data_IF_693566497107
#
_entry.id   IF_693566497107
#
_cell.length_a   1.000
_cell.length_b   1.000
_cell.length_c   1.000
_cell.angle_alpha   90.00
_cell.angle_beta   90.00
_cell.angle_gamma   90.00
#
_symmetry.space_group_name_H-M   'P 1'
#
loop_
_entity.id
_entity.type
_entity.pdbx_description
1 polymer ?
#
# COMPACT_ATOMS: atom_id res chain seq x y z
N UNK A 1 -24.68 8.20 -37.23
CA UNK A 1 -25.62 7.48 -36.08
C UNK A 1 -24.45 6.87 -35.53
N UNK A 2 -23.93 5.64 -35.85
CA UNK A 2 -23.00 4.92 -35.49
C UNK A 2 -21.89 5.23 -34.54
N UNK A 3 -21.03 5.83 -35.45
CA UNK A 3 -20.12 6.33 -35.26
C UNK A 3 -20.41 7.52 -34.05
N UNK A 4 -21.43 8.10 -33.76
CA UNK A 4 -21.97 9.15 -32.68
C UNK A 4 -22.20 8.47 -31.25
N UNK A 5 -22.41 7.22 -31.34
CA UNK A 5 -22.64 6.41 -30.45
C UNK A 5 -21.77 5.70 -29.61
N UNK A 6 -20.74 5.06 -30.67
CA UNK A 6 -19.69 4.66 -30.24
C UNK A 6 -18.71 5.80 -29.55
N UNK A 7 -18.90 6.95 -30.10
CA UNK A 7 -18.01 8.02 -29.02
C UNK A 7 -18.15 8.23 -27.65
N UNK A 8 -19.94 8.37 -27.79
CA UNK A 8 -20.19 8.80 -26.21
C UNK A 8 -20.42 7.32 -25.56
N UNK A 9 -20.51 6.16 -25.84
CA UNK A 9 -19.95 5.09 -25.07
C UNK A 9 -18.67 5.00 -24.79
N UNK A 10 -17.61 5.52 -25.07
CA UNK A 10 -15.88 5.36 -25.24
C UNK A 10 -16.28 6.65 -24.11
N UNK A 11 -16.94 7.73 -24.52
CA UNK A 11 -16.54 8.95 -23.55
C UNK A 11 -17.46 8.13 -22.16
N UNK A 12 -18.49 7.62 -21.91
CA UNK A 12 -18.66 7.55 -21.04
C UNK A 12 -17.89 6.44 -19.91
N UNK A 13 -17.17 5.01 -20.37
CA UNK A 13 -16.67 4.19 -20.19
C UNK A 13 -15.57 5.02 -19.25
N UNK A 14 -15.36 5.80 -20.14
CA UNK A 14 -13.47 6.50 -19.76
C UNK A 14 -14.02 7.15 -18.30
N UNK A 15 -14.99 7.78 -18.54
CA UNK A 15 -15.70 8.45 -17.50
C UNK A 15 -15.65 7.61 -16.22
N UNK A 16 -16.50 6.65 -16.13
CA UNK A 16 -16.30 5.56 -15.21
C UNK A 16 -14.79 5.25 -14.81
N UNK A 17 -14.69 4.77 -15.43
CA UNK A 17 -12.78 4.57 -15.82
C UNK A 17 -12.20 5.32 -14.50
N UNK A 18 -12.29 6.34 -14.60
CA UNK A 18 -11.72 7.93 -14.12
C UNK A 18 -12.43 7.92 -12.80
N UNK A 19 -13.64 7.72 -12.95
CA UNK A 19 -14.31 7.86 -11.73
C UNK A 19 -14.07 7.27 -10.48
N UNK A 20 -14.28 5.97 -10.41
CA UNK A 20 -13.65 5.18 -9.69
C UNK A 20 -12.16 5.21 -8.88
N UNK A 21 -11.23 5.32 -9.97
CA UNK A 21 -9.99 5.62 -9.85
C UNK A 21 -9.74 6.99 -8.57
N UNK A 22 -10.48 7.82 -9.28
CA UNK A 22 -10.22 9.39 -8.80
C UNK A 22 -10.74 9.00 -7.18
N UNK A 23 -12.08 8.43 -7.16
CA UNK A 23 -12.36 7.85 -5.61
C UNK A 23 -11.68 7.47 -4.68
N UNK A 24 -11.34 6.09 -5.36
CA UNK A 24 -9.96 5.43 -4.83
C UNK A 24 -8.69 6.54 -3.82
N UNK A 25 -7.88 7.09 -5.02
CA UNK A 25 -7.04 7.59 -4.62
C UNK A 25 -6.93 8.60 -3.69
N UNK A 26 -8.24 9.17 -3.61
CA UNK A 26 -8.83 10.34 -2.51
C UNK A 26 -9.22 9.76 -1.20
N UNK A 27 -9.87 8.54 -1.22
CA UNK A 27 -10.52 8.14 -0.35
C UNK A 27 -9.01 7.53 0.35
N UNK A 28 -8.24 7.06 0.13
CA UNK A 28 -6.98 6.09 0.06
C UNK A 28 -5.55 7.21 1.15
N UNK A 29 -5.60 8.41 0.02
CA UNK A 29 -5.13 9.95 0.86
C UNK A 29 -5.87 10.58 2.31
N UNK A 30 -6.84 10.20 2.51
CA UNK A 30 -7.48 10.27 4.05
C UNK A 30 -7.53 8.98 5.01
N UNK A 31 -7.63 8.02 4.19
CA UNK A 31 -7.08 6.34 5.32
C UNK A 31 -5.57 6.71 5.52
N UNK A 32 -4.39 7.09 4.89
CA UNK A 32 -2.99 7.18 5.15
C UNK A 32 -2.62 8.09 5.79
N UNK A 33 -2.36 8.09 7.82
CA UNK A 33 -2.44 9.28 8.33
C UNK A 33 -0.54 9.76 8.24
N UNK A 34 0.25 10.79 8.74
CA UNK A 34 1.05 10.92 9.22
C UNK A 34 1.62 9.96 10.57
N UNK A 35 0.62 9.82 11.08
CA UNK A 35 0.87 9.48 12.28
C UNK A 35 -0.24 7.97 12.53
N UNK A 36 0.00 6.45 12.37
CA UNK A 36 -0.41 5.15 12.94
C UNK A 36 0.03 4.89 14.17
N UNK A 37 0.05 5.59 14.81
CA UNK A 37 0.40 5.11 16.83
C UNK A 37 -0.63 4.75 17.51
N UNK A 38 -1.36 3.31 17.50
CA UNK A 38 -2.08 2.62 18.56
C UNK A 38 -1.99 2.44 19.61
N UNK A 39 -2.64 2.72 20.93
CA UNK A 39 -2.35 2.48 22.08
C UNK A 39 -2.52 0.96 22.27
N UNK A 40 -3.77 0.73 21.93
CA UNK A 40 -4.73 -0.56 21.69
C UNK A 40 -4.96 -1.28 20.31
N UNK A 41 -5.14 -2.93 19.98
CA UNK A 41 -5.27 -3.17 18.88
C UNK A 41 -6.71 -3.24 19.09
N UNK A 42 -7.12 -2.20 18.13
CA UNK A 42 -9.08 -1.80 17.98
C UNK A 42 -8.94 -3.40 17.31
N UNK A 43 -10.09 -4.47 17.16
CA UNK A 43 -10.54 -5.34 16.40
C UNK A 43 -11.26 -4.85 14.88
N UNK A 44 -11.76 -3.58 14.98
CA UNK A 44 -12.43 -3.31 13.75
C UNK A 44 -11.36 -2.17 13.14
N UNK A 45 -11.64 -2.52 11.47
CA UNK A 45 -10.86 -1.65 10.51
C UNK A 45 -11.20 -0.29 11.02
N UNK A 46 -10.42 0.64 10.19
CA UNK A 46 -10.28 2.20 9.97
C UNK A 46 -11.91 1.90 9.32
N UNK A 47 -12.96 3.24 10.31
CA UNK A 47 -14.08 3.79 9.30
C UNK A 47 -13.86 4.16 7.91
N UNK A 48 -12.26 5.34 7.55
CA UNK A 48 -12.29 5.30 6.44
C UNK A 48 -12.23 4.32 5.18
N UNK A 49 -11.46 3.64 5.59
CA UNK A 49 -11.29 2.14 5.39
C UNK A 49 -12.82 0.99 4.71
N UNK A 50 -13.85 1.40 5.69
CA UNK A 50 -15.04 0.72 5.78
C UNK A 50 -15.91 1.94 4.78
N UNK A 51 -15.85 3.23 4.65
CA UNK A 51 -16.46 3.86 4.18
C UNK A 51 -15.85 3.40 2.35
N UNK A 52 -14.42 3.50 2.26
CA UNK A 52 -14.31 3.29 0.73
C UNK A 52 -14.88 1.80 0.18
N UNK A 53 -14.34 0.43 1.02
CA UNK A 53 -15.58 -0.07 0.68
C UNK A 53 -16.98 -0.01 0.48
N UNK A 54 -17.59 0.80 1.19
CA UNK A 54 -19.07 1.13 0.50
C UNK A 54 -19.08 1.07 -0.50
N UNK A 55 -18.24 2.14 -0.96
CA UNK A 55 -18.23 3.05 -1.97
C UNK A 55 -18.10 1.65 -3.34
N UNK A 56 -16.86 1.07 -3.39
CA UNK A 56 -16.63 0.32 -4.24
C UNK A 56 -17.66 -0.90 -4.42
N UNK A 57 -18.18 -1.16 -3.36
CA UNK A 57 -19.58 -1.83 -3.32
C UNK A 57 -20.60 -1.56 -4.02
N UNK A 58 -21.06 0.11 -3.78
CA UNK A 58 -22.03 0.29 -4.26
C UNK A 58 -21.59 1.22 -5.52
N UNK A 59 -20.33 1.28 -6.09
CA UNK A 59 -19.93 1.05 -7.40
C UNK A 59 -20.12 0.03 -8.47
N UNK A 60 -19.22 -1.35 -7.79
CA UNK A 60 -19.60 -2.55 -8.15
C UNK A 60 -21.33 -2.56 -8.71
N UNK A 61 -21.83 -3.22 -7.65
CA UNK A 61 -23.81 -3.23 -7.95
C UNK A 61 -24.11 -2.58 -8.74
N UNK A 62 -23.80 -0.96 -9.11
CA UNK A 62 -24.51 -0.34 -9.79
C UNK A 62 -23.89 -0.11 -11.84
N UNK A 63 -22.80 -0.38 -11.32
CA UNK A 63 -22.15 -0.53 -12.65
C UNK A 63 -22.11 -2.00 -13.66
N UNK A 64 -22.15 -3.30 -12.48
CA UNK A 64 -22.41 -4.14 -12.83
C UNK A 64 -23.66 -4.89 -13.70
N UNK A 65 -24.66 -3.79 -12.81
CA UNK A 65 -26.24 -4.22 -13.97
C UNK A 65 -26.39 -3.58 -15.23
N UNK A 66 -25.41 -2.54 -15.45
CA UNK A 66 -25.65 -1.44 -16.79
C UNK A 66 -24.76 -2.01 -17.75
N UNK A 67 -23.84 -2.66 -17.50
CA UNK A 67 -22.54 -2.00 -18.54
C UNK A 67 -22.30 -3.71 -18.54
N UNK A 68 -22.10 -3.89 -19.96
CA UNK A 68 -21.78 -5.33 -20.22
C UNK A 68 -20.15 -5.85 -19.77
N UNK A 69 -20.10 -7.23 -19.40
CA UNK A 69 -18.91 -8.04 -18.96
C UNK A 69 -17.56 -7.51 -19.28
N UNK A 70 -17.40 -7.47 -20.47
CA UNK A 70 -16.16 -6.54 -21.54
C UNK A 70 -15.63 -5.11 -20.73
N UNK A 71 -16.77 -4.59 -20.97
CA UNK A 71 -16.75 -3.12 -20.64
C UNK A 71 -16.72 -3.23 -18.95
N UNK A 72 -17.02 -3.88 -18.24
CA UNK A 72 -17.13 -3.79 -16.92
C UNK A 72 -14.94 -3.87 -16.48
N UNK A 73 -14.91 -5.04 -16.98
CA UNK A 73 -13.93 -5.44 -16.98
C UNK A 73 -12.44 -4.53 -17.33
N UNK A 74 -13.25 -3.94 -18.53
CA UNK A 74 -12.12 -2.49 -18.43
C UNK A 74 -11.96 -1.62 -17.79
N UNK A 75 -13.52 -1.16 -17.19
CA UNK A 75 -13.31 -0.07 -15.98
C UNK A 75 -12.70 -0.27 -14.41
N UNK A 76 -12.81 -1.79 -13.98
CA UNK A 76 -12.25 -2.61 -13.19
C UNK A 76 -10.39 -3.24 -13.20
N UNK A 77 -10.23 -3.22 -14.42
CA UNK A 77 -9.20 -3.81 -14.36
C UNK A 77 -7.79 -2.94 -13.87
N UNK A 78 -6.69 -3.61 -13.15
CA UNK A 78 -6.03 -2.83 -12.52
C UNK A 78 -6.04 -1.49 -11.25
N UNK A 79 -7.54 -1.88 -10.73
CA UNK A 79 -7.69 -1.56 -9.36
C UNK A 79 -6.92 -1.75 -8.38
N UNK A 80 -6.50 -3.24 -8.41
CA UNK A 80 -5.58 -3.41 -7.26
C UNK A 80 -4.43 -3.23 -6.99
N UNK A 81 -3.42 -3.04 -8.48
CA UNK A 81 -2.46 -2.50 -8.96
C UNK A 81 -2.26 -1.56 -8.45
N UNK A 82 -3.65 -0.66 -8.85
CA UNK A 82 -2.98 0.73 -8.84
C UNK A 82 -3.18 1.00 -6.89
N UNK A 83 -3.85 0.63 -6.24
CA UNK A 83 -4.31 0.48 -4.40
C UNK A 83 -3.03 0.20 -4.14
N UNK A 84 -2.72 -0.51 -4.48
CA UNK A 84 -1.29 -1.05 -4.17
C UNK A 84 -0.02 -0.60 -4.06
N UNK A 85 0.33 0.04 -5.21
CA UNK A 85 1.14 1.26 -5.68
C UNK A 85 0.96 2.16 -4.94
N UNK A 86 -0.31 2.70 -4.89
CA UNK A 86 -0.52 4.16 -3.91
C UNK A 86 -0.84 4.14 -2.88
N UNK A 87 -1.32 2.90 -2.18
CA UNK A 87 -0.61 3.11 -0.64
C UNK A 87 0.68 2.47 -0.25
N UNK A 88 1.29 1.74 -0.78
CA UNK A 88 2.78 2.08 -0.64
C UNK A 88 3.15 3.15 -1.00
N UNK A 89 3.25 3.96 -1.71
CA UNK A 89 3.58 5.15 -1.85
C UNK A 89 2.95 5.93 -0.77
N UNK A 90 1.79 6.21 -0.30
CA UNK A 90 1.73 6.85 0.98
C UNK A 90 2.40 6.42 2.07
N UNK A 91 2.29 5.13 2.40
CA UNK A 91 3.40 4.72 3.19
C UNK A 91 4.77 4.82 3.35
N UNK A 92 5.61 5.43 1.92
CA UNK A 92 6.68 5.82 1.93
C UNK A 92 6.97 7.01 2.25
N UNK A 93 5.87 7.79 1.46
CA UNK A 93 6.30 9.17 1.56
C UNK A 93 5.44 10.45 2.45
N UNK A 94 4.24 10.02 3.07
CA UNK A 94 3.53 10.53 4.28
C UNK A 94 3.51 9.75 5.61
N UNK A 95 3.81 8.37 5.56
CA UNK A 95 3.76 8.12 7.17
C UNK A 95 4.83 8.57 7.76
N UNK A 96 5.05 9.20 8.96
CA UNK A 96 6.41 9.77 9.99
C UNK A 96 6.15 8.35 10.86
N UNK A 97 5.34 8.33 11.46
CA UNK A 97 5.66 7.47 12.78
C UNK A 97 4.34 6.24 12.34
N UNK A 98 4.48 5.22 13.01
CA UNK A 98 3.41 3.38 13.36
C UNK A 98 4.53 2.61 13.73
N UNK A 99 3.73 2.70 15.22
CA UNK A 99 3.58 0.98 15.89
C UNK A 99 3.31 0.19 15.53
N UNK A 100 4.04 -0.73 16.42
CA UNK A 100 3.10 -2.62 16.26
C UNK A 100 1.79 -2.84 16.01
N UNK A 101 0.77 -1.87 17.01
CA UNK A 101 -0.74 -1.95 16.41
C UNK A 101 -1.01 -1.23 15.93
N UNK A 102 -0.48 -0.13 14.97
CA UNK A 102 -0.62 0.74 13.98
C UNK A 102 -0.51 -0.43 12.83
N UNK A 103 0.64 -1.07 12.80
CA UNK A 103 1.22 -2.11 11.72
C UNK A 103 -0.43 -3.19 11.52
N UNK A 104 -0.65 -4.02 12.57
CA UNK A 104 -1.23 -4.56 12.97
C UNK A 104 -3.25 -4.49 12.73
N UNK A 105 -2.97 -2.95 12.81
CA UNK A 105 -4.50 -2.55 12.00
C UNK A 105 -4.30 -2.20 10.83
N UNK A 106 -3.39 -1.71 10.15
CA UNK A 106 -3.04 -1.70 8.55
C UNK A 106 -3.05 -2.76 8.10
N UNK A 107 -2.64 -4.22 8.42
CA UNK A 107 -2.92 -5.29 8.24
C UNK A 107 -4.59 -5.37 7.62
N UNK A 108 -4.80 -5.31 8.85
CA UNK A 108 -6.64 -5.73 8.92
C UNK A 108 -7.11 -4.89 8.39
N UNK A 109 -7.37 -3.43 7.93
CA UNK A 109 -7.74 -2.39 6.68
C UNK A 109 -7.40 -3.13 5.15
N UNK A 110 -6.19 -3.54 5.26
CA UNK A 110 -5.57 -4.46 3.74
C UNK A 110 -6.19 -5.70 3.50
N UNK A 111 -6.67 -6.27 4.86
CA UNK A 111 -7.27 -7.60 4.36
C UNK A 111 -8.82 -7.03 4.07
N UNK A 112 -9.17 -6.21 4.60
CA UNK A 112 -11.10 -5.77 4.16
C UNK A 112 -11.07 -5.46 2.71
N UNK A 113 -10.13 -4.49 2.32
CA UNK A 113 -9.93 -4.12 0.63
C UNK A 113 -9.73 -5.23 0.07
N UNK A 114 -8.56 -6.08 0.53
CA UNK A 114 -8.13 -7.01 -0.63
C UNK A 114 -9.81 -7.82 -0.60
N UNK A 115 -10.60 -8.20 0.27
CA UNK A 115 -11.79 -9.20 0.35
C UNK A 115 -12.77 -8.19 -0.49
N UNK A 116 -13.33 -7.30 -0.50
CA UNK A 116 -13.83 -6.69 -1.74
C UNK A 116 -13.26 -6.33 -2.84
N UNK A 117 -12.06 -6.50 -3.01
CA UNK A 117 -11.58 -6.24 -4.60
C UNK A 117 -11.82 -7.44 -5.34
N UNK A 118 -11.40 -8.41 -4.37
CA UNK A 118 -11.63 -9.90 -5.43
C UNK A 118 -12.79 -10.22 -5.74
N UNK A 119 -13.98 -9.58 -5.29
CA UNK A 119 -15.34 -9.27 -6.35
C UNK A 119 -15.56 -8.91 -7.39
N UNK A 120 -14.91 -7.39 -7.44
CA UNK A 120 -14.56 -6.50 -8.46
C UNK A 120 -13.76 -7.01 -10.05
N UNK A 121 -12.37 -7.30 -9.33
CA UNK A 121 -11.53 -7.50 -10.52
C UNK A 121 -10.78 -9.17 -9.83
N UNK A 122 -10.83 -10.09 -10.77
CA UNK A 122 -10.63 -11.46 -10.70
C UNK A 122 -8.83 -11.75 -10.42
N UNK A 123 -8.70 -12.30 -9.40
CA UNK A 123 -6.98 -12.34 -8.53
C UNK A 123 -6.50 -10.96 -8.08
N UNK A 124 -7.45 -10.36 -7.74
CA UNK A 124 -6.73 -8.89 -7.18
C UNK A 124 -5.89 -9.37 -5.86
N UNK A 125 -4.84 -8.80 -5.77
CA UNK A 125 -4.43 -8.89 -4.65
C UNK A 125 -2.95 -7.55 -4.61
N UNK A 126 -2.75 -7.66 -2.76
CA UNK A 126 -2.12 -5.88 -2.78
C UNK A 126 -0.40 -6.79 -2.16
N UNK A 127 0.53 -7.08 -3.24
CA UNK A 127 1.57 -7.95 -2.74
C UNK A 127 2.15 -6.51 -2.45
N UNK A 128 2.50 -5.44 -2.56
CA UNK A 128 3.60 -4.76 -2.12
C UNK A 128 3.35 -3.94 -1.03
N UNK A 129 2.13 -3.31 -0.49
CA UNK A 129 2.07 -2.67 0.62
C UNK A 129 1.96 -4.25 1.77
N UNK A 130 1.21 -5.21 1.62
CA UNK A 130 1.53 -6.35 2.07
C UNK A 130 3.30 -6.67 2.96
N UNK A 131 4.17 -7.15 1.53
CA UNK A 131 5.24 -7.09 1.78
C UNK A 131 5.80 -5.81 3.00
N UNK A 132 5.69 -4.41 2.38
CA UNK A 132 6.31 -3.45 3.40
C UNK A 132 5.57 -3.07 5.10
N UNK A 133 3.96 -4.36 5.14
CA UNK A 133 3.97 -4.59 6.50
C UNK A 133 4.76 -5.47 7.00
N UNK A 134 5.09 -6.34 6.58
CA UNK A 134 5.56 -7.92 7.10
C UNK A 134 6.98 -7.35 7.45
N UNK A 135 7.98 -6.65 6.27
CA UNK A 135 9.00 -6.38 6.38
C UNK A 135 8.65 -5.41 8.09
N UNK A 136 8.12 -4.40 8.62
CA UNK A 136 7.98 -3.31 9.72
C UNK A 136 7.78 -4.88 10.38
N UNK A 137 7.09 -5.35 10.68
CA UNK A 137 6.83 -6.66 10.97
C UNK A 137 8.29 -7.58 11.67
N UNK A 138 8.64 -7.74 10.96
CA UNK A 138 9.63 -8.30 10.98
C UNK A 138 10.88 -7.89 11.54
N UNK A 139 11.02 -6.48 11.62
CA UNK A 139 12.21 -5.52 12.17
C UNK A 139 13.61 -5.31 11.18
N UNK A 140 14.03 -4.89 11.27
CA UNK A 140 15.25 -3.82 10.96
C UNK A 140 16.06 -5.03 9.85
N UNK A 141 16.36 -5.94 10.89
CA UNK A 141 17.52 -6.98 10.47
C UNK A 141 16.72 -7.61 8.74
N UNK A 142 15.36 -8.03 8.87
CA UNK A 142 15.01 -8.25 7.80
C UNK A 142 14.83 -7.30 6.47
N UNK A 143 14.30 -6.60 7.03
CA UNK A 143 14.82 -4.86 5.74
C UNK A 143 16.21 -4.93 5.03
N UNK A 144 17.22 -5.59 5.30
CA UNK A 144 18.64 -5.44 5.49
C UNK A 144 18.70 -6.54 4.88
N UNK A 145 18.19 -7.52 4.53
CA UNK A 145 18.67 -9.15 4.05
C UNK A 145 17.54 -9.09 2.87
N UNK A 146 16.68 -8.42 3.40
CA UNK A 146 15.59 -7.98 1.72
C UNK A 146 16.38 -7.67 0.94
N UNK A 147 16.97 -6.38 1.30
CA UNK A 147 17.48 -5.33 0.44
C UNK A 147 18.52 -6.08 -0.39
N UNK A 148 19.55 -6.76 0.59
CA UNK A 148 21.02 -7.56 -0.34
C UNK A 148 20.56 -8.18 -0.93
N UNK A 149 19.43 -9.50 -1.00
CA UNK A 149 18.61 -10.12 -2.10
C UNK A 149 18.44 -9.30 -3.56
N UNK A 150 18.03 -8.28 -3.10
CA UNK A 150 17.22 -7.58 -4.40
C UNK A 150 18.77 -6.94 -5.17
N UNK A 151 19.55 -6.52 -4.43
CA UNK A 151 20.98 -5.87 -4.95
C UNK A 151 21.34 -7.23 -6.16
N UNK A 152 21.47 -8.44 -5.15
CA UNK A 152 21.75 -9.06 -6.29
C UNK A 152 21.63 -9.79 -7.35
N UNK A 153 20.23 -8.93 -8.06
CA UNK A 153 19.39 -9.70 -9.00
C UNK A 153 18.97 -10.63 -9.07
N UNK A 154 18.55 -11.70 -7.91
CA UNK A 154 17.56 -12.55 -8.15
C UNK A 154 16.30 -12.19 -8.47
N UNK A 155 16.02 -12.23 -9.72
CA UNK A 155 15.18 -12.03 -10.77
C UNK A 155 13.76 -12.55 -9.90
N UNK A 156 12.88 -11.52 -9.60
CA UNK A 156 11.37 -11.83 -9.66
C UNK A 156 11.44 -10.39 -10.66
N UNK A 157 10.70 -11.44 -11.92
CA UNK A 157 10.17 -10.81 -13.15
C UNK A 157 8.99 -9.96 -12.93
N UNK A 158 8.66 -8.82 -12.82
CA UNK A 158 7.68 -8.08 -12.80
C UNK A 158 7.43 -7.15 -12.27
N UNK A 159 6.61 -6.25 -11.30
CA UNK A 159 6.33 -5.24 -10.85
C UNK A 159 6.68 -5.19 -9.46
N UNK A 160 6.98 -6.56 -8.92
CA UNK A 160 7.56 -6.92 -7.55
C UNK A 160 9.07 -6.02 -7.52
N UNK A 161 9.79 -5.78 -8.59
CA UNK A 161 11.48 -5.25 -8.88
C UNK A 161 11.40 -4.08 -8.85
N UNK A 162 10.01 -3.19 -8.46
CA UNK A 162 10.21 -1.50 -8.31
C UNK A 162 9.56 -1.68 -6.57
N UNK A 163 9.33 -2.56 -5.82
CA UNK A 163 9.16 -2.83 -4.45
C UNK A 163 9.66 -2.11 -3.75
N UNK A 164 11.07 -2.22 -3.89
CA UNK A 164 12.04 -2.00 -2.61
C UNK A 164 13.17 -1.11 -3.34
N UNK A 165 13.23 -0.27 -4.13
CA UNK A 165 14.08 0.63 -3.86
C UNK A 165 14.55 0.91 -2.29
N UNK A 166 16.10 1.26 -2.91
CA UNK A 166 16.62 1.73 -2.07
C UNK A 166 16.38 2.87 -0.54
N UNK A 167 15.54 3.92 -1.64
CA UNK A 167 15.08 4.85 -0.91
C UNK A 167 13.82 4.25 -0.31
N UNK A 168 12.79 3.35 -0.48
CA UNK A 168 11.72 2.83 -0.07
C UNK A 168 12.34 1.96 1.17
N UNK A 169 13.38 1.03 1.39
CA UNK A 169 14.15 0.17 2.06
C UNK A 169 14.80 1.34 3.26
N UNK A 170 15.45 2.38 3.17
CA UNK A 170 15.52 3.43 4.07
C UNK A 170 15.06 3.90 4.77
N UNK A 171 13.43 4.38 4.40
CA UNK A 171 12.50 4.85 4.66
C UNK A 171 11.63 3.76 5.97
N UNK A 172 11.94 2.32 4.93
CA UNK A 172 10.86 1.32 5.98
C UNK A 172 11.93 1.22 7.33
N UNK A 173 13.50 1.32 7.23
CA UNK A 173 14.09 0.91 8.35
C UNK A 173 14.13 2.10 9.10
N UNK A 174 14.08 3.80 9.35
CA UNK A 174 13.93 4.56 9.36
C UNK A 174 12.43 4.90 10.41
N UNK A 175 11.65 4.25 9.85
CA UNK A 175 10.18 4.12 10.43
C UNK A 175 10.18 2.49 11.40
N UNK A 176 10.92 1.87 11.81
CA UNK A 176 10.97 0.75 12.90
C UNK A 176 12.08 1.18 13.44
N UNK A 177 12.55 2.37 13.65
CA UNK A 177 13.95 2.69 14.48
C UNK A 177 12.98 3.72 15.44
N UNK A 178 11.58 4.29 15.08
CA UNK A 178 11.20 5.82 15.54
C UNK A 178 10.96 5.05 17.09
N UNK A 179 10.54 4.12 17.04
CA UNK A 179 10.01 3.91 18.81
C UNK A 179 10.76 3.74 19.36
N UNK A 180 11.77 2.94 19.12
CA UNK A 180 13.37 2.75 19.88
C UNK A 180 14.09 4.33 19.84
N UNK A 181 13.87 4.84 18.96
CA UNK A 181 14.44 6.22 19.57
C UNK A 181 13.69 7.65 20.02
N UNK A 182 12.65 6.49 20.70
CA UNK A 182 11.53 7.58 22.08
C UNK A 182 11.73 6.95 23.37
N UNK A 183 12.61 5.61 23.55
CA UNK A 183 13.07 5.19 24.94
C UNK A 183 13.78 6.37 25.41
N UNK A 184 13.36 6.58 27.14
CA UNK A 184 13.51 6.98 27.59
C UNK A 184 15.27 7.34 28.56
N UNK A 185 15.61 5.96 28.27
CA UNK A 185 17.30 5.32 28.18
C UNK A 185 17.82 6.02 27.51
N UNK A 186 19.21 6.69 27.93
CA UNK A 186 19.73 7.56 26.68
C UNK A 186 20.90 6.61 26.07
N UNK A 187 21.13 5.80 26.92
CA UNK A 187 21.99 4.39 26.66
C UNK A 187 21.64 3.90 25.42
N UNK A 188 20.24 3.70 25.50
CA UNK A 188 19.03 2.51 24.46
C UNK A 188 18.58 3.68 23.09
N UNK A 189 18.76 4.53 22.85
CA UNK A 189 18.56 5.78 22.46
C UNK A 189 20.14 5.67 21.17
N UNK A 190 21.25 6.02 21.80
CA UNK A 190 22.40 6.24 21.48
C UNK A 190 22.93 4.47 20.50
N UNK A 191 22.16 3.60 21.01
CA UNK A 191 22.72 2.52 20.60
C UNK A 191 21.90 1.60 18.98
N UNK A 192 20.31 2.42 19.75
CA UNK A 192 19.32 2.53 18.57
C UNK A 192 19.92 3.29 17.42
N UNK A 193 20.73 4.05 17.72
CA UNK A 193 21.32 5.41 16.80
C UNK A 193 22.52 4.59 15.72
N UNK A 194 23.06 4.37 16.49
CA UNK A 194 24.73 3.17 15.82
C UNK A 194 23.85 2.24 15.12
N UNK A 195 22.89 1.67 15.87
CA UNK A 195 22.39 0.31 14.75
C UNK A 195 21.68 0.48 13.39
N UNK A 196 21.10 1.87 13.41
CA UNK A 196 20.53 2.61 12.70
C UNK A 196 21.10 3.17 11.37
N UNK A 197 22.22 3.89 11.89
CA UNK A 197 23.26 4.60 10.54
C UNK A 197 23.89 2.97 10.14
N UNK A 198 24.53 2.21 11.22
CA UNK A 198 24.89 0.87 10.25
C UNK A 198 24.57 0.25 9.32
N UNK A 199 23.02 -0.16 9.71
CA UNK A 199 22.21 -0.32 8.52
C UNK A 199 22.37 0.06 7.60
N UNK A 200 21.57 1.77 7.38
CA UNK A 200 21.51 2.73 6.84
C UNK A 200 22.87 2.72 5.37
N UNK A 201 23.61 2.73 6.23
CA UNK A 201 25.03 2.73 5.41
C UNK A 201 25.30 1.21 4.60
N UNK A 202 25.17 0.32 5.07
CA UNK A 202 24.94 -1.47 4.38
C UNK A 202 23.96 -1.16 3.26
N UNK A 203 22.75 -0.85 3.46
CA UNK A 203 21.68 -0.88 2.71
C UNK A 203 22.24 -0.04 1.31
N UNK A 204 23.06 1.02 1.49
CA UNK A 204 23.95 1.94 0.11
C UNK A 204 24.57 1.04 -0.23
N UNK A 205 25.65 -0.02 0.32
CA UNK A 205 26.45 -0.25 -0.25
C UNK A 205 25.90 -1.20 -1.33
N UNK A 206 24.87 -1.87 -1.36
CA UNK A 206 24.34 -3.29 -1.71
C UNK A 206 23.81 -2.52 -2.87
N UNK A 207 23.24 -1.94 -3.38
CA UNK A 207 22.52 -1.46 -4.27
C UNK A 207 22.88 -0.50 -5.24
N UNK A 208 24.17 -0.36 -5.63
CA UNK A 208 24.92 -0.38 -6.60
C UNK A 208 25.26 -1.19 -7.59
#
# INVERSE_FOLDING_TARGET
MVSTYQALSTCVLRTLHLSIRTTILYSLNTCVRTEIAVDALLGDPDPSILTLNTHLVAFDTEVSTYVPAPSYSLITSGLAALMDLYLLSLCTSKLENMNANGCALMQLNLLVLQQNLKNIEDGASLPNIALFLDLFTAGPEAIVARAKEHGKGFGLQGLAKEMLTQEKAKRLLELTYKERLKDERREAVVQAQRERDAQLLEISEFMY
#
